data_IF_919842703713
#
_entry.id   IF_919842703713
#
_cell.length_a   1.000
_cell.length_b   1.000
_cell.length_c   1.000
_cell.angle_alpha   90.00
_cell.angle_beta   90.00
_cell.angle_gamma   90.00
#
_symmetry.space_group_name_H-M   'P 1'
#
loop_
_entity.id
_entity.type
_entity.pdbx_description
1 polymer ?
#
# COMPACT_ATOMS: atom_id res chain seq x y z
N UNK A 1 -14.32 15.15 -0.42
CA UNK A 1 -12.98 14.38 0.47
C UNK A 1 -11.97 14.53 0.09
N UNK A 2 -11.62 15.44 -0.07
CA UNK A 2 -10.08 15.34 -0.71
C UNK A 2 -9.82 16.70 0.02
N UNK A 3 -9.91 16.99 0.88
CA UNK A 3 -9.75 18.06 1.98
C UNK A 3 -8.53 17.73 3.34
N UNK A 4 -7.83 18.10 3.95
CA UNK A 4 -6.90 17.53 5.11
C UNK A 4 -8.03 17.44 5.82
N UNK A 5 -8.73 17.92 6.31
CA UNK A 5 -9.85 17.38 7.69
C UNK A 5 -10.76 16.36 7.25
N UNK A 6 -10.94 16.11 5.84
CA UNK A 6 -11.16 14.21 5.81
C UNK A 6 -10.46 13.33 5.80
N UNK A 7 -9.35 13.29 5.38
CA UNK A 7 -8.12 12.63 5.58
C UNK A 7 -7.95 12.67 7.50
N UNK A 8 -7.73 13.49 7.74
CA UNK A 8 -8.36 13.30 9.83
C UNK A 8 -8.87 12.11 9.83
N UNK A 9 -10.70 12.92 9.51
CA UNK A 9 -11.47 12.29 10.03
C UNK A 9 -11.85 10.54 9.81
N UNK A 10 -11.11 10.51 8.39
CA UNK A 10 -10.76 9.41 7.83
C UNK A 10 -9.46 8.59 8.51
N UNK A 11 -8.99 9.05 8.92
CA UNK A 11 -7.68 8.30 9.55
C UNK A 11 -8.03 8.32 11.45
N UNK A 12 -9.04 8.98 11.87
CA UNK A 12 -9.13 8.73 13.33
C UNK A 12 -10.41 7.42 13.05
N UNK A 13 -11.48 7.60 11.89
CA UNK A 13 -12.40 6.64 12.03
C UNK A 13 -11.97 5.24 11.42
N UNK A 14 -10.29 5.23 11.03
CA UNK A 14 -9.88 3.67 11.07
C UNK A 14 -9.41 3.44 12.51
N UNK A 15 -8.48 4.47 13.18
CA UNK A 15 -8.06 4.39 14.57
C UNK A 15 -9.07 3.61 15.21
N UNK A 16 -10.02 4.05 15.61
CA UNK A 16 -11.26 3.78 16.35
C UNK A 16 -11.79 2.45 15.53
N UNK A 17 -11.95 1.86 14.39
CA UNK A 17 -11.80 0.30 14.24
C UNK A 17 -11.01 -0.43 14.47
N UNK A 18 -10.17 -0.33 14.37
CA UNK A 18 -8.38 -0.89 14.78
C UNK A 18 -8.91 -1.15 16.34
N UNK A 19 -9.06 -0.22 17.33
CA UNK A 19 -9.59 -0.26 18.88
C UNK A 19 -10.62 -0.90 18.80
N UNK A 20 -11.81 -0.95 18.32
CA UNK A 20 -12.70 -2.32 18.30
C UNK A 20 -12.49 -3.70 17.45
N UNK A 21 -11.84 -3.61 16.79
CA UNK A 21 -11.13 -5.31 16.03
C UNK A 21 -10.73 -5.40 17.02
N UNK A 22 -9.64 -5.03 17.81
CA UNK A 22 -8.62 -5.74 18.62
C UNK A 22 -9.45 -6.51 19.83
N UNK A 23 -10.32 -5.84 20.31
CA UNK A 23 -10.86 -6.63 21.39
C UNK A 23 -12.15 -8.05 20.90
N UNK A 24 -11.79 -8.50 19.85
CA UNK A 24 -12.50 -9.59 19.06
C UNK A 24 -11.16 -10.40 18.13
N UNK A 25 -10.43 -11.54 19.63
CA UNK A 25 -9.43 -11.91 18.73
C UNK A 25 -9.85 -13.12 17.95
N UNK A 26 -8.82 -13.29 17.41
CA UNK A 26 -8.56 -13.86 15.86
C UNK A 26 -8.94 -15.56 16.81
N UNK A 27 -9.23 -16.70 15.94
CA UNK A 27 -9.64 -17.90 16.31
C UNK A 27 -8.06 -18.64 16.42
N UNK A 28 -7.41 -19.62 17.19
CA UNK A 28 -6.10 -20.17 17.21
C UNK A 28 -6.21 -21.09 15.63
N UNK A 29 -6.80 -21.28 15.14
CA UNK A 29 -6.36 -22.03 13.99
C UNK A 29 -6.87 -21.13 12.51
N UNK A 30 -6.82 -19.90 13.26
CA UNK A 30 -7.05 -18.75 11.71
C UNK A 30 -5.15 -18.79 11.45
N UNK A 31 -5.00 -18.60 10.32
CA UNK A 31 -4.20 -18.54 9.28
C UNK A 31 -4.04 -17.19 8.55
N UNK A 32 -2.94 -16.33 9.14
CA UNK A 32 -2.58 -15.06 8.43
C UNK A 32 -1.80 -15.37 7.44
N UNK A 33 -1.85 -14.74 6.26
CA UNK A 33 -0.98 -14.15 5.43
C UNK A 33 0.00 -13.79 5.65
N UNK A 34 1.32 -14.69 5.43
CA UNK A 34 2.63 -13.60 5.38
C UNK A 34 2.80 -12.68 4.75
N UNK A 35 2.86 -11.45 5.17
CA UNK A 35 3.13 -10.19 4.12
C UNK A 35 4.43 -10.25 3.20
N UNK A 36 5.69 -11.24 4.18
CA UNK A 36 7.52 -11.35 3.36
C UNK A 36 6.92 -11.89 1.85
N UNK A 37 5.68 -13.41 2.18
CA UNK A 37 5.73 -14.36 0.75
C UNK A 37 4.96 -13.46 0.12
N UNK A 38 3.73 -12.62 0.31
CA UNK A 38 3.29 -11.94 -0.71
C UNK A 38 4.03 -11.02 -1.54
N UNK A 39 4.72 -10.22 -0.87
CA UNK A 39 5.68 -9.19 -1.01
C UNK A 39 6.65 -9.84 -2.11
N UNK A 40 7.28 -11.34 -1.77
CA UNK A 40 7.99 -11.74 -2.65
C UNK A 40 7.17 -12.11 -4.15
N UNK A 41 6.46 -12.81 -3.90
CA UNK A 41 5.48 -13.38 -5.11
C UNK A 41 5.36 -11.97 -6.02
N UNK A 42 4.92 -10.90 -5.57
CA UNK A 42 4.86 -9.60 -6.70
C UNK A 42 6.07 -9.44 -7.05
N UNK A 43 7.02 -9.83 -6.36
CA UNK A 43 8.83 -8.64 -6.62
C UNK A 43 8.87 -10.22 -8.12
N UNK A 44 8.84 -11.51 -8.02
CA UNK A 44 8.76 -12.54 -8.81
C UNK A 44 7.95 -11.97 -10.03
N UNK A 45 6.82 -11.49 -10.04
CA UNK A 45 6.15 -11.41 -10.88
C UNK A 45 6.49 -10.30 -11.87
N UNK A 46 7.06 -9.18 -11.44
CA UNK A 46 8.09 -8.06 -12.33
C UNK A 46 9.03 -8.57 -12.74
N UNK A 47 9.62 -9.45 -12.47
CA UNK A 47 11.36 -10.28 -12.97
C UNK A 47 10.00 -11.27 -14.09
N UNK A 48 8.93 -11.92 -14.31
CA UNK A 48 8.71 -12.93 -14.78
C UNK A 48 8.09 -12.17 -15.67
N UNK A 49 7.32 -10.19 -16.00
CA UNK A 49 7.64 -9.59 -16.90
C UNK A 49 8.82 -9.38 -17.21
N UNK A 50 9.74 -8.67 -17.00
CA UNK A 50 11.20 -8.32 -17.49
C UNK A 50 11.68 -9.70 -17.89
N UNK A 51 11.53 -11.00 -17.86
CA UNK A 51 12.20 -11.99 -18.86
C UNK A 51 10.48 -12.07 -19.94
N UNK A 52 9.61 -11.97 -20.15
CA UNK A 52 8.88 -12.23 -20.76
C UNK A 52 8.90 -10.78 -21.96
N UNK A 53 9.47 -9.47 -21.65
CA UNK A 53 9.65 -8.61 -22.41
C UNK A 53 11.18 -9.26 -23.39
N UNK A 54 11.77 -9.37 -22.94
CA UNK A 54 13.69 -9.52 -23.55
C UNK A 54 13.69 -10.27 -23.96
N UNK A 55 12.40 -11.51 -24.40
CA UNK A 55 12.03 -12.51 -25.95
C UNK A 55 11.43 -11.65 -26.79
N UNK A 56 10.68 -10.51 -26.80
CA UNK A 56 10.04 -10.28 -28.13
C UNK A 56 10.94 -8.78 -28.55
N UNK A 57 10.53 -9.33 -30.20
CA UNK A 57 11.47 -8.58 -31.14
C UNK A 57 10.81 -7.20 -31.42
N UNK A 58 9.94 -6.80 -30.49
CA UNK A 58 9.13 -5.51 -30.82
C UNK A 58 8.32 -5.59 -29.54
N UNK A 59 8.75 -4.12 -28.89
CA UNK A 59 8.14 -3.46 -27.88
C UNK A 59 6.90 -2.34 -28.48
N UNK A 60 6.28 -2.58 -27.21
CA UNK A 60 5.17 -1.51 -27.48
C UNK A 60 5.54 -0.27 -25.86
N UNK A 61 4.56 0.79 -25.90
CA UNK A 61 4.99 2.44 -24.89
C UNK A 61 5.29 1.64 -23.67
N UNK A 62 4.31 0.52 -23.16
CA UNK A 62 4.37 0.52 -21.83
C UNK A 62 5.78 -0.48 -21.47
N UNK A 63 5.88 -1.22 -22.27
CA UNK A 63 7.41 -1.69 -21.96
C UNK A 63 8.88 -0.82 -22.17
N UNK A 64 8.72 -0.04 -23.22
CA UNK A 64 9.39 0.61 -22.93
C UNK A 64 9.82 1.68 -21.58
N UNK A 65 8.35 2.03 -21.02
CA UNK A 65 8.48 2.87 -20.16
C UNK A 65 8.57 2.11 -18.61
N UNK A 66 8.42 0.58 -18.82
CA UNK A 66 8.45 -0.29 -18.05
C UNK A 66 10.31 -0.50 -17.48
N UNK A 67 10.78 -1.12 -18.80
CA UNK A 67 12.05 -0.89 -19.18
C UNK A 67 13.20 -0.36 -18.16
N UNK A 68 12.64 1.45 -18.65
CA UNK A 68 13.54 2.52 -17.49
C UNK A 68 13.19 2.21 -16.12
N UNK A 69 12.27 1.75 -15.78
CA UNK A 69 11.80 2.01 -13.93
C UNK A 69 12.19 0.74 -13.42
N UNK A 70 12.15 -0.23 -13.62
CA UNK A 70 11.59 -1.91 -13.37
C UNK A 70 12.73 -2.23 -12.26
N UNK A 71 13.64 -2.23 -12.60
CA UNK A 71 14.82 -2.29 -11.75
C UNK A 71 14.48 -1.41 -10.07
N UNK A 72 14.29 -0.47 -10.31
CA UNK A 72 14.40 0.94 -9.02
C UNK A 72 13.08 0.22 -8.35
N UNK A 73 11.91 0.10 -8.46
CA UNK A 73 10.48 -0.49 -8.09
C UNK A 73 11.46 -1.98 -7.81
N UNK A 74 11.75 -3.12 -8.47
CA UNK A 74 12.11 -4.22 -7.86
C UNK A 74 12.97 -3.89 -7.04
N UNK A 75 14.23 -3.56 -6.62
CA UNK A 75 14.69 -3.03 -5.59
C UNK A 75 14.12 -2.61 -4.13
N UNK A 76 13.01 -1.62 -4.45
CA UNK A 76 12.67 -1.27 -2.91
C UNK A 76 11.68 -2.16 -2.89
N UNK A 77 11.08 -2.80 -3.62
CA UNK A 77 10.03 -4.40 -3.46
C UNK A 77 10.91 -5.00 -2.61
N UNK A 78 11.61 -5.34 -2.64
CA UNK A 78 12.86 -6.24 -2.40
C UNK A 78 13.56 -6.26 -0.94
N UNK A 79 13.83 -4.54 -0.68
CA UNK A 79 14.01 -4.30 0.64
C UNK A 79 12.78 -4.10 1.50
N UNK A 80 11.64 -3.59 0.97
CA UNK A 80 10.32 -4.13 1.57
C UNK A 80 10.44 -5.38 2.40
N UNK A 81 10.20 -6.21 0.87
CA UNK A 81 10.38 -7.63 1.47
C UNK A 81 11.09 -8.66 3.05
N UNK A 82 12.60 -7.95 2.67
CA UNK A 82 13.55 -8.12 3.56
C UNK A 82 13.06 -7.56 5.55
N UNK A 83 12.67 -6.06 5.21
CA UNK A 83 12.38 -5.75 6.36
C UNK A 83 10.99 -6.96 6.75
N UNK A 84 9.89 -6.58 6.10
CA UNK A 84 8.54 -7.41 6.89
C UNK A 84 9.27 -9.07 7.41
N UNK A 85 10.37 -9.70 6.33
CA UNK A 85 10.47 -10.77 6.89
C UNK A 85 11.42 -11.06 8.59
N UNK A 86 12.72 -9.61 8.01
CA UNK A 86 12.69 -9.57 9.55
C UNK A 86 11.55 -9.30 10.74
N UNK A 87 10.37 -8.70 10.69
CA UNK A 87 9.57 -8.46 11.39
C UNK A 87 8.81 -9.29 11.77
N UNK A 88 8.63 -10.65 10.71
CA UNK A 88 7.54 -11.59 10.82
C UNK A 88 8.19 -12.68 12.24
N UNK A 89 9.85 -12.54 11.95
CA UNK A 89 10.37 -13.67 12.21
C UNK A 89 11.03 -13.30 13.58
N UNK A 90 10.67 -12.03 14.11
CA UNK A 90 10.81 -11.39 15.52
C UNK A 90 9.35 -11.69 16.48
N UNK A 91 8.46 -12.51 15.47
CA UNK A 91 7.09 -12.74 16.22
C UNK A 91 6.52 -11.56 17.49
N UNK A 92 7.08 -10.31 17.00
CA UNK A 92 6.55 -9.07 17.82
C UNK A 92 5.29 -8.59 17.18
N UNK A 93 4.77 -8.82 16.13
CA UNK A 93 3.79 -8.58 14.83
C UNK A 93 1.88 -9.38 15.75
N UNK A 94 1.18 -8.65 15.62
CA UNK A 94 -0.15 -8.57 16.93
C UNK A 94 -0.61 -8.45 15.78
N UNK A 95 -1.58 -9.97 15.04
CA UNK A 95 -2.79 -9.85 13.94
C UNK A 95 -3.72 -9.41 14.60
N UNK A 96 -4.93 -8.79 13.75
CA UNK A 96 -5.85 -8.64 14.18
C UNK A 96 -6.80 -8.78 13.24
N UNK A 97 -8.28 -8.47 13.09
CA UNK A 97 -9.51 -8.33 11.94
C UNK A 97 -8.85 -6.70 11.30
N UNK A 98 -8.74 -6.69 9.98
CA UNK A 98 -8.43 -5.76 9.27
C UNK A 98 -9.84 -5.41 8.61
N UNK A 99 -9.99 -4.52 7.86
CA UNK A 99 -10.72 -4.15 6.81
C UNK A 99 -10.67 -3.89 5.62
N UNK A 100 -9.38 -4.48 5.16
CA UNK A 100 -8.75 -4.88 3.88
C UNK A 100 -8.97 -3.97 2.40
N UNK A 101 -9.44 -3.15 2.65
CA UNK A 101 -9.76 -2.16 1.33
C UNK A 101 -10.40 -0.73 2.08
N UNK A 102 -9.67 -0.31 3.06
CA UNK A 102 -9.97 1.20 3.90
C UNK A 102 -9.72 2.01 2.73
N UNK A 103 -10.03 2.92 2.36
CA UNK A 103 -9.95 3.81 1.60
C UNK A 103 -11.24 5.35 1.88
N UNK A 104 -10.96 6.08 1.14
CA UNK A 104 -11.97 7.51 1.06
C UNK A 104 -13.33 7.58 0.38
N UNK A 105 -13.38 5.83 -0.67
CA UNK A 105 -14.46 5.60 -0.97
C UNK A 105 -15.06 4.74 0.38
N UNK A 106 -14.51 4.32 1.09
CA UNK A 106 -14.76 3.22 2.05
C UNK A 106 -15.33 3.77 3.60
N UNK A 107 -15.44 5.11 3.68
CA UNK A 107 -15.58 5.76 4.66
C UNK A 107 -16.83 6.88 3.97
N UNK A 108 -17.59 6.57 5.08
CA UNK A 108 -18.37 8.41 4.99
C UNK A 108 -18.75 9.05 5.86
N UNK A 109 -18.87 10.32 6.07
CA UNK A 109 -19.74 11.32 7.10
C UNK A 109 -21.06 11.64 6.95
N UNK A 110 -21.76 11.54 7.92
CA UNK A 110 -22.44 11.44 8.30
C UNK A 110 -22.94 12.70 8.82
N UNK A 111 -24.89 12.89 8.84
CA UNK A 111 -25.24 13.97 9.10
C UNK A 111 -24.89 14.38 10.51
N UNK A 112 -24.65 13.64 11.39
CA UNK A 112 -24.34 13.50 12.84
C UNK A 112 -23.22 13.79 13.08
N UNK A 113 -22.04 14.25 12.43
CA UNK A 113 -20.84 14.79 12.29
C UNK A 113 -19.88 13.95 12.53
N UNK A 114 -20.09 12.02 12.34
CA UNK A 114 -18.87 11.40 12.51
C UNK A 114 -18.70 10.76 11.21
N UNK A 115 -17.10 10.29 11.07
CA UNK A 115 -16.54 9.54 9.94
C UNK A 115 -16.97 7.74 10.34
N UNK A 116 -17.62 7.02 9.48
CA UNK A 116 -18.17 5.81 9.49
C UNK A 116 -17.33 4.56 8.32
N UNK A 117 -16.79 4.05 8.58
CA UNK A 117 -16.00 2.81 7.78
C UNK A 117 -17.23 2.32 7.24
N UNK A 118 -17.46 1.52 5.67
CA UNK A 118 -18.32 1.07 5.41
C UNK A 118 -17.40 -0.23 4.35
N UNK A 119 -18.41 -0.76 4.06
CA UNK A 119 -18.10 -1.89 3.14
C UNK A 119 -17.07 -2.90 3.26
N UNK A 120 -17.96 -4.10 4.22
CA UNK A 120 -16.07 -4.53 5.16
C UNK A 120 -16.00 -6.15 4.36
N UNK A 121 -16.72 -6.37 3.30
CA UNK A 121 -17.06 -7.44 2.33
C UNK A 121 -15.42 -8.23 2.27
N UNK A 122 -14.23 -7.47 2.44
CA UNK A 122 -12.96 -8.03 2.26
C UNK A 122 -12.34 -7.90 3.51
N UNK A 123 -12.80 -7.99 4.75
CA UNK A 123 -12.35 -7.98 6.08
C UNK A 123 -11.88 -9.19 6.40
N UNK A 124 -10.47 -9.82 6.99
CA UNK A 124 -9.70 -10.75 6.95
C UNK A 124 -8.64 -10.66 7.99
N UNK A 125 -8.27 -11.78 8.61
CA UNK A 125 -6.90 -11.14 9.42
C UNK A 125 -5.84 -11.26 8.41
N UNK A 126 -5.24 -10.34 9.64
CA UNK A 126 -4.15 -9.39 9.63
C UNK A 126 -3.38 -8.62 10.03
N UNK A 127 -2.84 -7.53 9.70
CA UNK A 127 -2.43 -6.30 10.40
C UNK A 127 -2.90 -4.94 10.27
N UNK A 128 -3.06 -4.49 11.69
CA UNK A 128 -3.76 -3.10 11.28
C UNK A 128 -2.65 -1.94 10.44
N UNK A 129 -1.79 -2.07 10.49
CA UNK A 129 -0.76 -1.31 10.00
C UNK A 129 -1.16 -1.18 8.20
N UNK A 130 -1.45 -2.45 7.85
CA UNK A 130 -1.68 -2.66 6.23
C UNK A 130 -3.20 -1.91 6.20
N UNK A 131 -4.07 -1.40 6.79
CA UNK A 131 -5.23 -1.00 6.10
C UNK A 131 -4.52 0.29 6.07
N UNK A 132 -3.95 1.04 7.41
CA UNK A 132 -3.23 2.18 7.16
C UNK A 132 -2.32 2.99 6.20
N UNK A 133 -1.42 1.50 5.72
CA UNK A 133 -0.22 2.00 4.83
C UNK A 133 -1.49 2.26 3.18
N UNK A 134 -2.44 1.37 3.46
CA UNK A 134 -3.27 1.57 2.06
C UNK A 134 -4.04 2.84 1.90
N UNK A 135 -4.37 3.47 2.86
CA UNK A 135 -5.09 4.55 3.56
C UNK A 135 -3.68 5.79 2.90
N UNK A 136 -2.84 6.35 3.78
CA UNK A 136 -1.84 6.73 3.72
C UNK A 136 -1.55 6.36 1.53
N UNK A 137 -0.84 5.81 1.31
CA UNK A 137 -0.43 5.54 0.00
C UNK A 137 -1.43 6.06 -1.05
N UNK A 138 -2.85 5.97 -0.61
CA UNK A 138 -4.05 6.26 -1.66
C UNK A 138 -3.82 8.08 -1.82
N UNK A 139 -3.88 8.66 -0.19
CA UNK A 139 -3.76 10.02 -0.20
C UNK A 139 -2.67 10.74 -0.50
N UNK A 140 -1.33 10.02 -0.10
CA UNK A 140 -0.10 10.43 -0.86
C UNK A 140 -0.01 10.66 -2.16
N UNK A 141 -0.48 9.81 -2.68
CA UNK A 141 -0.55 9.66 -4.30
C UNK A 141 -1.48 10.90 -5.23
N UNK A 142 -2.23 11.34 -4.65
CA UNK A 142 -3.52 12.11 -4.82
C UNK A 142 -2.73 13.27 -4.51
N UNK A 143 -1.94 13.27 -3.89
CA UNK A 143 -1.57 14.79 -3.14
C UNK A 143 0.17 14.84 -3.40
N UNK A 144 0.94 14.43 -4.03
CA UNK A 144 2.28 14.12 -4.47
C UNK A 144 3.37 14.00 -3.43
N UNK A 145 2.42 12.85 -2.48
CA UNK A 145 3.62 12.61 -1.19
C UNK A 145 4.25 13.74 -0.24
N UNK A 146 2.96 14.63 -0.31
CA UNK A 146 3.43 15.74 0.47
C UNK A 146 3.48 15.35 1.82
N UNK A 147 4.51 15.53 2.89
CA UNK A 147 4.42 15.14 4.02
C UNK A 147 4.15 15.58 5.30
N UNK A 148 3.15 16.93 4.62
CA UNK A 148 2.24 17.24 5.48
C UNK A 148 0.65 16.48 5.87
N UNK A 149 0.78 15.86 4.65
CA UNK A 149 -0.78 15.13 4.49
C UNK A 149 -0.04 13.81 4.97
N UNK A 150 1.43 13.23 4.51
CA UNK A 150 1.24 12.20 5.86
C UNK A 150 1.28 12.57 7.44
N UNK A 151 1.65 13.29 7.71
CA UNK A 151 1.57 14.05 9.62
C UNK A 151 0.14 13.81 9.87
N UNK A 152 -0.71 15.00 9.07
CA UNK A 152 -1.52 14.76 9.20
C UNK A 152 -2.45 13.49 10.04
N UNK A 153 -2.50 12.49 8.56
CA UNK A 153 -3.15 11.29 8.85
C UNK A 153 -2.20 10.43 9.68
N UNK A 154 -1.12 10.59 10.12
CA UNK A 154 -0.32 9.28 11.24
C UNK A 154 -0.75 10.69 12.82
N UNK A 155 -0.88 11.95 12.82
CA UNK A 155 -1.28 12.44 13.53
C UNK A 155 -2.44 12.32 14.31
N UNK A 156 -3.34 12.36 13.04
CA UNK A 156 -4.94 11.92 13.72
C UNK A 156 -5.01 10.45 14.07
N UNK A 157 -4.30 9.50 13.53
CA UNK A 157 -4.21 8.03 14.19
C UNK A 157 -3.72 8.01 15.04
N UNK A 158 -2.50 8.24 15.17
CA UNK A 158 -2.09 8.05 16.35
C UNK A 158 -2.72 9.05 18.21
N UNK A 159 -3.82 9.81 17.67
CA UNK A 159 -4.38 10.57 18.75
C UNK A 159 -5.50 9.27 19.27
N UNK A 160 -5.97 8.47 18.60
CA UNK A 160 -6.65 7.17 18.99
C UNK A 160 -6.23 6.63 19.13
N UNK A 161 -4.93 5.61 18.62
CA UNK A 161 -4.73 4.59 18.29
C UNK A 161 -2.91 4.70 18.03
N UNK A 162 -1.86 4.34 19.60
CA UNK A 162 -0.47 4.69 18.84
C UNK A 162 -0.25 3.34 18.40
N UNK A 163 0.77 4.27 17.72
CA UNK A 163 2.00 3.35 17.10
C UNK A 163 3.29 2.99 17.59
N UNK A 164 3.73 1.79 18.21
CA UNK A 164 4.89 1.32 18.65
C UNK A 164 6.02 1.17 17.56
N UNK A 165 7.15 1.20 17.94
CA UNK A 165 8.43 0.48 16.90
C UNK A 165 8.12 0.22 15.87
N UNK A 166 7.51 -1.18 16.25
CA UNK A 166 7.13 -2.49 15.70
C UNK A 166 6.44 -1.67 14.60
N UNK A 167 5.10 -1.24 15.15
CA UNK A 167 4.40 -0.79 13.96
C UNK A 167 4.38 0.29 13.06
N UNK A 168 5.76 1.38 13.39
CA UNK A 168 5.97 2.55 12.63
C UNK A 168 6.87 1.80 11.54
N UNK A 169 7.70 0.50 11.86
CA UNK A 169 8.81 0.13 11.38
C UNK A 169 7.93 -0.92 10.08
N UNK A 170 7.16 -2.04 10.24
CA UNK A 170 6.14 -2.11 9.55
C UNK A 170 5.58 -1.40 8.40
N UNK A 171 4.37 -0.27 8.82
CA UNK A 171 4.50 0.81 8.53
C UNK A 171 5.16 1.39 7.16
N UNK A 172 6.03 1.96 7.51
CA UNK A 172 7.53 2.40 6.77
C UNK A 172 7.84 1.11 5.67
N UNK A 173 7.76 0.08 6.29
CA UNK A 173 7.99 -1.42 4.98
C UNK A 173 7.30 -1.69 3.64
N UNK A 174 5.84 -1.26 4.31
CA UNK A 174 4.38 -1.33 3.35
C UNK A 174 4.44 -0.48 2.57
N UNK A 175 4.78 1.17 3.46
CA UNK A 175 4.76 2.14 2.27
C UNK A 175 6.16 2.23 1.08
N UNK A 176 7.41 1.62 1.71
CA UNK A 176 8.22 1.16 0.59
C UNK A 176 7.99 0.30 -0.89
N UNK A 177 6.81 -0.59 -0.46
CA UNK A 177 6.51 -1.27 -1.09
C UNK A 177 5.51 -1.02 -2.61
N UNK A 178 6.06 -0.89 -3.41
CA UNK A 178 5.42 -0.24 -5.07
C UNK A 178 4.51 -1.22 -5.39
N UNK A 179 3.49 -1.30 -4.81
CA UNK A 179 2.21 -1.73 -4.84
C UNK A 179 1.49 -1.08 -6.14
N UNK A 180 1.58 0.13 -6.34
CA UNK A 180 1.10 0.62 -7.63
C UNK A 180 1.49 0.15 -8.89
N UNK A 181 2.88 -0.21 -8.85
CA UNK A 181 3.51 -0.48 -9.93
C UNK A 181 3.57 -2.13 -9.37
N UNK A 182 3.46 -2.81 -9.15
CA UNK A 182 3.16 -4.45 -9.02
C UNK A 182 1.38 -4.81 -9.59
N UNK A 183 0.77 -4.21 -8.88
CA UNK A 183 -0.68 -3.61 -9.76
C UNK A 183 -0.83 -3.44 -11.33
N UNK A 184 0.03 -2.39 -11.91
CA UNK A 184 0.04 -2.23 -13.08
C UNK A 184 0.69 -3.29 -13.85
N UNK A 185 1.87 -3.74 -13.44
CA UNK A 185 2.81 -4.95 -14.33
C UNK A 185 1.48 -6.58 -13.76
N UNK A 186 0.87 -6.55 -12.92
CA UNK A 186 0.30 -7.88 -13.16
C UNK A 186 -1.58 -7.74 -13.84
N UNK A 187 -1.60 -6.35 -14.09
CA UNK A 187 -3.03 -6.24 -15.05
C UNK A 187 -2.12 -5.97 -16.47
N UNK A 188 -1.05 -5.65 -16.82
CA UNK A 188 -0.18 -5.80 -18.01
C UNK A 188 0.40 -7.61 -18.69
N UNK A 189 0.11 -8.12 -17.80
CA UNK A 189 0.48 -9.55 -17.67
C UNK A 189 -0.60 -10.26 -17.69
N UNK A 190 -1.91 -10.19 -17.49
CA UNK A 190 -3.60 -10.85 -17.81
C UNK A 190 -3.66 -9.93 -18.10
N UNK A 191 -4.00 -8.89 -19.33
CA UNK A 191 -4.32 -8.51 -20.53
C UNK A 191 -3.99 -9.19 -21.80
N UNK A 192 -4.80 -9.06 -22.64
CA UNK A 192 -4.76 -9.63 -24.07
C UNK A 192 -3.38 -8.70 -24.91
N UNK A 193 -2.19 -9.23 -24.67
CA UNK A 193 -1.31 -8.56 -24.84
C UNK A 193 -0.58 -8.04 -26.56
N UNK A 194 -1.47 -8.31 -27.31
CA UNK A 194 -2.14 -7.40 -28.56
C UNK A 194 -2.49 -6.23 -29.14
N UNK A 195 -2.89 -5.38 -27.76
CA UNK A 195 -3.71 -4.02 -27.27
C UNK A 195 -3.20 -3.78 -26.09
N UNK A 196 -2.28 -2.50 -25.91
CA UNK A 196 -2.03 -2.22 -24.67
C UNK A 196 -2.89 -1.29 -24.67
N UNK A 197 -3.45 -0.71 -23.84
CA UNK A 197 -4.42 0.63 -23.10
C UNK A 197 -3.93 1.59 -22.99
N UNK A 198 -4.06 2.39 -23.60
CA UNK A 198 -3.31 3.78 -23.56
C UNK A 198 -3.11 4.52 -22.26
N UNK A 199 -4.19 4.20 -21.49
CA UNK A 199 -4.73 4.31 -20.11
C UNK A 199 -3.61 3.96 -18.85
N UNK A 200 -2.71 2.55 -19.22
CA UNK A 200 -1.95 1.75 -18.60
C UNK A 200 -0.82 2.37 -19.03
N UNK A 201 -0.18 2.78 -20.03
CA UNK A 201 1.04 3.49 -20.19
C UNK A 201 1.14 4.81 -19.40
N UNK A 202 -0.40 6.13 -19.62
CA UNK A 202 -0.20 6.93 -18.54
C UNK A 202 -0.29 6.69 -17.08
N UNK A 203 -0.96 5.69 -16.73
CA UNK A 203 -0.55 5.30 -15.71
C UNK A 203 0.87 5.41 -14.99
N UNK A 204 1.39 4.62 -15.55
CA UNK A 204 3.03 3.96 -15.68
C UNK A 204 3.69 5.44 -16.16
N UNK A 205 3.34 6.41 -17.26
CA UNK A 205 4.33 7.54 -17.26
C UNK A 205 3.88 8.27 -15.72
N UNK A 206 2.74 8.55 -15.09
CA UNK A 206 2.44 9.36 -14.02
C UNK A 206 3.04 8.83 -13.24
N UNK A 207 3.29 7.46 -12.85
CA UNK A 207 3.97 6.82 -11.49
C UNK A 207 5.36 7.07 -11.52
N UNK A 208 6.11 7.03 -12.75
CA UNK A 208 7.17 7.45 -12.93
C UNK A 208 7.63 8.97 -12.71
N UNK A 209 6.68 10.02 -13.07
CA UNK A 209 6.87 11.50 -13.27
C UNK A 209 6.78 11.65 -11.56
N UNK A 210 5.89 10.91 -10.36
CA UNK A 210 5.70 10.82 -9.15
C UNK A 210 6.79 10.25 -8.45
N UNK A 211 7.58 9.39 -9.03
CA UNK A 211 8.61 8.60 -7.84
C UNK A 211 9.34 9.60 -7.63
N UNK A 212 10.24 10.51 -8.00
CA UNK A 212 11.59 11.52 -7.02
C UNK A 212 10.29 11.84 -5.85
N UNK A 213 8.95 12.33 -5.78
CA UNK A 213 8.32 12.85 -4.55
C UNK A 213 8.59 11.72 -3.61
N UNK A 214 7.93 10.56 -4.31
CA UNK A 214 7.71 9.25 -3.19
C UNK A 214 9.29 9.17 -2.75
N UNK A 215 10.32 8.90 -3.42
CA UNK A 215 11.38 8.71 -2.96
C UNK A 215 12.03 9.34 -1.88
N UNK A 216 11.70 10.87 -2.24
CA UNK A 216 12.02 12.31 -1.36
C UNK A 216 11.29 11.60 0.28
N UNK A 217 10.22 11.75 -0.07
CA UNK A 217 9.08 11.16 1.26
C UNK A 217 9.64 9.79 1.71
N UNK A 218 9.67 8.76 1.23
CA UNK A 218 10.56 7.78 1.95
C UNK A 218 12.11 8.02 2.38
N UNK A 219 12.56 8.82 2.10
CA UNK A 219 14.12 8.84 2.54
C UNK A 219 13.97 9.68 4.08
N UNK A 220 12.82 10.66 4.27
CA UNK A 220 12.77 11.29 5.24
C UNK A 220 11.93 10.76 6.90
N UNK A 221 11.26 9.61 5.97
CA UNK A 221 10.04 8.92 6.63
C UNK A 221 10.99 7.84 7.31
N UNK A 222 11.55 7.03 6.74
CA UNK A 222 12.43 5.91 6.96
C UNK A 222 14.16 6.39 7.96
N UNK A 223 13.95 7.08 8.01
CA UNK A 223 15.52 7.78 8.85
C UNK A 223 15.04 8.23 10.03
#
# INVERSE_FOLDING_TARGET
>A
TDSIDDMRGGSRALAQLHNILEKYPLPSDIEVESLHEKAQRKCAQIVKLKNYILRRSKTNAFEHLFYECYERFLEQGKKSAEILCELENSKTLVPTYCHGAFNQHNVVYTQSGRWLPVNFETMHPGYPETDLAEYMRKMLEKNHWDTAVADAILDSYCSVRSLDDTSMRLLQALLLFPEKFCKLCNHYSNSRKSWVCDRDVDKLAQLIQLSGEREEYLLHAIV
#
